data_IF_340530380836
#
_entry.id   IF_340530380836
#
_cell.length_a   1.000
_cell.length_b   1.000
_cell.length_c   1.000
_cell.angle_alpha   90.00
_cell.angle_beta   90.00
_cell.angle_gamma   90.00
#
_symmetry.space_group_name_H-M   'P 1'
#
loop_
_entity.id
_entity.type
_entity.pdbx_description
1 polymer ?
#
# COMPACT_ATOMS: atom_id res chain seq x y z
N UNK A 1 -22.24 -3.65 -14.28
CA UNK A 1 -23.27 -2.40 -15.21
C UNK A 1 -23.42 -1.06 -14.44
N UNK A 2 -23.60 -0.22 -15.70
CA UNK A 2 -24.21 0.95 -14.49
C UNK A 2 -24.81 1.18 -13.78
N UNK A 3 -25.01 2.09 -12.96
CA UNK A 3 -26.18 2.39 -11.76
C UNK A 3 -27.07 2.32 -12.47
N UNK A 4 -28.20 1.35 -12.77
CA UNK A 4 -29.38 1.02 -13.16
C UNK A 4 -30.40 1.12 -11.92
N UNK A 5 -31.61 1.33 -11.96
CA UNK A 5 -32.63 1.08 -11.36
C UNK A 5 -33.04 0.03 -10.67
N UNK A 6 -33.03 -0.98 -11.54
CA UNK A 6 -33.24 -2.50 -11.23
C UNK A 6 -32.11 -3.20 -10.33
N UNK A 7 -30.81 -2.60 -10.22
CA UNK A 7 -29.99 -3.30 -9.17
C UNK A 7 -29.38 -2.48 -7.88
N UNK A 8 -30.27 -1.61 -7.86
CA UNK A 8 -30.20 -0.65 -6.68
C UNK A 8 -31.86 -0.02 -6.51
N UNK A 9 -31.59 0.41 -4.99
CA UNK A 9 -32.82 0.91 -4.31
C UNK A 9 -32.90 2.32 -3.77
N UNK A 10 -33.52 3.11 -3.20
CA UNK A 10 -33.67 4.17 -2.09
C UNK A 10 -32.42 5.24 -2.14
N UNK A 11 -31.85 5.57 -3.02
CA UNK A 11 -29.93 6.05 -3.35
C UNK A 11 -30.99 8.17 -2.57
N UNK A 12 -29.71 8.02 -1.70
CA UNK A 12 -29.72 8.89 -0.53
C UNK A 12 -28.53 9.72 -0.18
N UNK A 13 -28.60 11.63 -0.02
CA UNK A 13 -27.49 11.62 0.14
C UNK A 13 -27.16 11.79 1.86
N UNK A 14 -26.38 11.68 2.33
CA UNK A 14 -26.09 11.82 4.02
C UNK A 14 -25.19 12.64 4.12
N UNK A 15 -24.81 13.97 3.99
CA UNK A 15 -24.10 14.88 3.37
C UNK A 15 -23.13 14.03 2.60
N UNK A 16 -21.77 14.19 2.54
CA UNK A 16 -21.07 14.20 1.34
C UNK A 16 -20.99 12.75 1.01
N UNK A 17 -21.50 11.61 1.67
CA UNK A 17 -22.12 9.87 1.22
C UNK A 17 -23.06 9.70 0.54
N UNK A 18 -23.13 9.14 -0.82
CA UNK A 18 -24.16 8.62 -1.45
C UNK A 18 -24.39 7.42 -0.70
N UNK A 19 -25.85 6.96 0.02
CA UNK A 19 -26.38 5.73 0.67
C UNK A 19 -27.20 5.20 -0.42
N UNK A 20 -27.03 4.34 -0.61
CA UNK A 20 -27.85 3.26 -1.66
C UNK A 20 -27.98 1.55 -1.41
N UNK A 21 -29.02 1.07 -1.31
CA UNK A 21 -29.23 -0.31 -1.25
C UNK A 21 -28.70 -1.17 -2.48
N UNK A 22 -27.60 -1.81 -2.86
CA UNK A 22 -27.39 -2.60 -4.06
C UNK A 22 -27.64 -3.86 -3.58
N UNK A 23 -28.26 -4.58 -4.50
CA UNK A 23 -28.55 -6.36 -5.13
C UNK A 23 -27.16 -6.82 -5.21
N UNK A 24 -26.58 -8.33 -4.47
CA UNK A 24 -26.34 -8.60 -4.50
C UNK A 24 -26.09 -9.98 -5.37
N UNK A 25 -25.28 -10.84 -5.72
CA UNK A 25 -25.08 -11.40 -6.65
C UNK A 25 -26.57 -12.85 -6.20
N UNK A 26 -26.72 -12.85 -4.71
CA UNK A 26 -27.88 -13.83 -4.13
C UNK A 26 -29.28 -13.77 -4.44
N UNK A 27 -29.30 -12.10 -4.63
CA UNK A 27 -30.82 -11.04 -5.10
C UNK A 27 -30.87 -10.35 -3.83
N UNK A 28 -30.68 -10.51 -2.84
CA UNK A 28 -30.50 -9.92 -1.29
C UNK A 28 -30.20 -8.22 -1.73
N UNK A 29 -30.84 -7.90 -0.72
CA UNK A 29 -30.45 -5.95 -1.20
C UNK A 29 -29.57 -5.63 0.12
N UNK A 30 -28.51 -4.73 -0.09
CA UNK A 30 -27.94 -4.90 1.54
C UNK A 30 -27.16 -3.24 1.54
N UNK A 31 -27.22 -2.32 2.07
CA UNK A 31 -26.85 -1.08 2.07
C UNK A 31 -25.53 -0.99 2.27
N UNK A 32 -25.37 -0.10 0.59
CA UNK A 32 -24.01 0.09 0.65
C UNK A 32 -23.62 1.80 0.69
N UNK A 33 -22.44 2.83 1.06
CA UNK A 33 -22.20 4.22 0.64
C UNK A 33 -20.72 4.23 0.45
N UNK A 34 -20.90 5.40 -0.22
CA UNK A 34 -20.00 6.06 -1.29
C UNK A 34 -19.68 7.53 -0.78
N UNK A 35 -18.12 7.81 -0.42
CA UNK A 35 -18.05 9.30 -0.07
C UNK A 35 -17.74 9.83 -2.05
N UNK A 36 -19.43 11.04 -2.32
CA UNK A 36 -18.24 11.14 -3.64
C UNK A 36 -17.50 12.64 -3.29
N UNK A 37 -17.11 13.14 -2.39
CA UNK A 37 -16.11 14.19 -2.28
C UNK A 37 -14.37 13.61 -2.77
N UNK A 38 -14.90 11.89 -2.86
CA UNK A 38 -13.33 11.63 -2.89
C UNK A 38 -13.07 11.69 -4.40
N UNK A 39 -14.01 11.44 -5.01
CA UNK A 39 -13.99 11.34 -6.82
C UNK A 39 -14.71 12.26 -7.85
N UNK A 40 -15.36 13.67 -7.07
CA UNK A 40 -16.10 14.24 -7.71
C UNK A 40 -15.03 15.46 -6.80
N UNK A 41 -15.00 16.83 -8.19
CA UNK A 41 -14.70 17.58 -7.40
C UNK A 41 -15.48 18.80 -8.66
N UNK A 42 -15.02 19.63 -8.21
CA UNK A 42 -15.53 21.30 -9.11
C UNK A 42 -14.46 22.25 -9.86
N UNK A 43 -14.84 22.13 -11.11
CA UNK A 43 -13.74 23.13 -11.99
C UNK A 43 -14.93 23.67 -13.28
N UNK A 44 -14.41 25.13 -12.80
CA UNK A 44 -15.07 26.25 -13.53
C UNK A 44 -16.73 26.10 -13.46
N UNK A 45 -17.07 26.13 -12.52
CA UNK A 45 -18.70 25.39 -11.53
C UNK A 45 -19.20 24.17 -12.40
N UNK A 46 -18.41 23.55 -13.01
CA UNK A 46 -19.19 22.34 -13.50
C UNK A 46 -18.68 21.04 -12.50
N UNK A 47 -19.38 20.00 -12.57
CA UNK A 47 -18.91 19.15 -11.78
C UNK A 47 -18.10 18.06 -12.52
N UNK A 48 -17.12 17.55 -12.01
CA UNK A 48 -15.90 16.79 -12.45
C UNK A 48 -15.64 15.59 -11.87
N UNK A 49 -15.58 14.14 -12.76
CA UNK A 49 -15.23 13.23 -12.34
C UNK A 49 -13.48 13.60 -12.32
N UNK A 50 -13.45 12.36 -11.01
CA UNK A 50 -11.61 12.20 -10.77
C UNK A 50 -11.36 13.88 -10.16
N UNK A 51 -11.47 14.19 -9.87
CA UNK A 51 -11.66 15.43 -9.11
C UNK A 51 -12.09 15.26 -7.38
N UNK A 52 -11.20 16.07 -6.55
CA UNK A 52 -11.98 15.64 -5.25
C UNK A 52 -12.53 17.38 -4.18
N UNK A 53 -13.25 16.85 -3.34
CA UNK A 53 -13.73 18.18 -2.35
C UNK A 53 -14.47 18.77 -3.38
N UNK A 54 -15.70 18.25 -4.12
CA UNK A 54 -16.73 19.33 -4.68
C UNK A 54 -17.95 19.69 -3.45
N UNK A 55 -18.00 19.13 -2.10
CA UNK A 55 -18.90 19.28 -1.11
C UNK A 55 -18.28 20.98 -0.28
N UNK A 56 -17.21 21.77 -0.62
CA UNK A 56 -16.60 22.86 -0.23
C UNK A 56 -16.98 23.90 -1.48
N UNK A 57 -17.64 23.42 -2.16
CA UNK A 57 -17.85 24.70 -3.69
C UNK A 57 -19.04 24.10 -3.87
N UNK A 58 -19.75 23.14 -2.82
CA UNK A 58 -21.36 23.19 -3.42
C UNK A 58 -22.37 23.86 -2.39
N UNK A 59 -23.77 24.16 -3.27
CA UNK A 59 -24.43 24.51 -2.20
C UNK A 59 -25.98 24.03 -2.67
N UNK A 60 -26.60 23.72 -1.88
CA UNK A 60 -28.16 23.47 -2.62
C UNK A 60 -28.18 22.30 -2.89
N UNK A 61 -26.75 20.98 -2.74
CA UNK A 61 -27.07 19.52 -3.37
C UNK A 61 -28.21 19.14 -3.15
N UNK A 62 -28.60 18.78 -3.94
CA UNK A 62 -29.76 17.49 -4.21
C UNK A 62 -29.44 16.32 -5.04
N UNK A 63 -30.55 15.35 -4.37
CA UNK A 63 -30.58 13.58 -5.62
C UNK A 63 -31.74 13.05 -5.61
N UNK A 64 -31.72 13.40 -7.12
CA UNK A 64 -32.84 12.92 -7.74
C UNK A 64 -32.71 11.29 -8.81
N UNK A 65 -32.51 10.60 -8.34
CA UNK A 65 -32.61 9.13 -8.76
C UNK A 65 -30.98 9.19 -9.11
N UNK A 66 -30.62 8.87 -9.93
CA UNK A 66 -28.80 9.51 -10.02
C UNK A 66 -27.93 10.45 -10.37
N UNK A 67 -29.16 11.34 -10.42
CA UNK A 67 -28.28 12.66 -10.74
C UNK A 67 -28.18 13.78 -10.04
N UNK A 68 -27.13 13.83 -9.81
CA UNK A 68 -26.73 15.01 -8.29
C UNK A 68 -26.76 16.44 -9.08
N UNK A 69 -27.69 17.04 -8.42
CA UNK A 69 -27.56 18.53 -9.06
C UNK A 69 -27.34 19.43 -7.41
N UNK A 70 -26.10 20.80 -8.04
CA UNK A 70 -26.10 21.90 -7.15
C UNK A 70 -25.58 22.87 -7.24
N UNK A 71 -25.80 24.04 -6.70
CA UNK A 71 -25.07 25.29 -7.17
C UNK A 71 -23.77 25.16 -6.98
N UNK A 72 -22.77 25.45 -7.68
CA UNK A 72 -21.23 25.15 -8.15
C UNK A 72 -20.75 26.65 -7.72
N UNK A 73 -19.55 26.71 -7.04
CA UNK A 73 -18.77 28.08 -7.03
C UNK A 73 -17.53 27.93 -7.94
N UNK A 74 -17.53 29.37 -9.36
CA UNK A 74 -17.22 30.08 -9.87
C UNK A 74 -16.84 31.61 -9.24
N UNK A 75 -15.22 31.45 -8.99
CA UNK A 75 -14.83 32.85 -8.29
C UNK A 75 -16.31 33.19 -7.01
N UNK A 76 -16.81 34.62 -7.19
CA UNK A 76 -17.48 35.23 -6.61
C UNK A 76 -19.32 34.98 -7.12
N UNK A 77 -19.32 33.77 -7.86
CA UNK A 77 -20.78 33.28 -8.50
C UNK A 77 -21.06 32.25 -8.31
N UNK A 78 -22.29 31.81 -8.75
CA UNK A 78 -22.75 30.26 -8.06
C UNK A 78 -23.54 29.92 -9.69
N UNK A 79 -22.81 28.74 -9.91
CA UNK A 79 -23.84 28.41 -11.38
C UNK A 79 -24.11 27.29 -11.23
N UNK A 80 -25.52 26.57 -11.58
CA UNK A 80 -26.30 25.56 -11.27
C UNK A 80 -25.78 24.51 -12.23
N UNK A 81 -25.49 23.44 -11.67
CA UNK A 81 -24.96 21.70 -12.65
C UNK A 81 -25.58 20.82 -12.14
N UNK A 82 -25.69 20.02 -12.96
CA UNK A 82 -26.21 18.50 -12.75
C UNK A 82 -25.26 17.40 -13.27
N UNK A 83 -24.48 16.30 -12.91
CA UNK A 83 -24.38 15.39 -12.99
C UNK A 83 -24.81 13.99 -12.57
N UNK A 84 -24.86 12.61 -13.89
CA UNK A 84 -25.76 11.67 -13.67
C UNK A 84 -24.66 10.64 -13.02
N UNK A 85 -24.62 10.25 -11.78
CA UNK A 85 -23.67 9.22 -10.71
C UNK A 85 -23.62 7.91 -11.73
N UNK A 86 -24.77 7.50 -12.38
CA UNK A 86 -24.82 6.03 -13.20
C UNK A 86 -23.62 6.41 -14.32
N UNK A 87 -22.80 7.41 -14.48
CA UNK A 87 -21.76 7.79 -15.80
C UNK A 87 -20.58 6.49 -15.13
N UNK A 88 -20.09 6.95 -13.61
CA UNK A 88 -19.00 5.95 -13.27
C UNK A 88 -18.94 5.36 -12.32
N UNK A 89 -20.32 5.19 -11.69
CA UNK A 89 -20.65 4.66 -10.28
C UNK A 89 -21.54 3.24 -10.60
N UNK A 90 -20.80 2.05 -9.84
CA UNK A 90 -21.48 0.81 -10.59
C UNK A 90 -21.67 -0.04 -9.13
N UNK A 91 -22.96 -0.81 -9.32
CA UNK A 91 -23.13 -1.96 -8.01
C UNK A 91 -22.29 -3.12 -8.93
N UNK A 92 -21.34 -3.55 -8.11
CA UNK A 92 -20.21 -4.91 -7.97
C UNK A 92 -20.76 -6.10 -6.74
N UNK A 93 -21.59 -6.53 -7.08
CA UNK A 93 -21.55 -7.96 -6.01
C UNK A 93 -22.24 -7.35 -4.86
N UNK A 94 -22.90 -5.92 -4.45
CA UNK A 94 -23.71 -5.47 -3.36
C UNK A 94 -22.72 -4.26 -3.00
N UNK A 95 -21.76 -3.74 -3.73
CA UNK A 95 -20.87 -2.95 -3.42
C UNK A 95 -20.65 -1.95 -4.32
N UNK A 96 -21.04 -0.45 -3.89
CA UNK A 96 -20.63 0.90 -4.69
C UNK A 96 -18.84 0.59 -5.02
N UNK A 97 -18.77 0.92 -6.85
CA UNK A 97 -17.60 0.73 -7.05
C UNK A 97 -17.54 1.71 -8.15
N UNK A 98 -16.53 2.65 -8.42
CA UNK A 98 -16.35 3.53 -9.41
C UNK A 98 -15.69 2.91 -10.62
N UNK A 99 -15.98 3.50 -11.79
CA UNK A 99 -15.24 2.91 -13.15
C UNK A 99 -15.26 4.21 -14.01
N UNK A 100 -13.63 3.78 -14.96
CA UNK A 100 -13.75 4.72 -16.18
C UNK A 100 -13.34 5.81 -15.91
N UNK A 101 -13.17 6.26 -14.27
CA UNK A 101 -12.34 7.49 -13.72
C UNK A 101 -11.02 7.38 -13.81
N UNK A 102 -10.36 8.19 -14.53
CA UNK A 102 -8.48 8.44 -14.25
C UNK A 102 -8.97 9.41 -13.30
N UNK A 103 -8.67 9.39 -12.03
CA UNK A 103 -8.15 10.24 -10.32
C UNK A 103 -7.25 11.44 -10.52
N UNK A 104 -7.34 12.29 -10.76
CA UNK A 104 -5.97 13.55 -10.87
C UNK A 104 -5.45 12.84 -9.70
N UNK A 105 -4.18 12.75 -10.46
CA UNK A 105 -2.95 12.81 -9.60
C UNK A 105 -2.76 13.50 -8.15
N UNK A 106 -2.55 13.36 -7.20
CA UNK A 106 -2.02 14.48 -6.03
C UNK A 106 -1.16 15.35 -5.97
N UNK A 107 -0.48 15.97 -7.34
CA UNK A 107 0.27 16.77 -7.58
C UNK A 107 0.69 17.62 -8.24
N UNK A 108 -0.18 18.37 -9.44
CA UNK A 108 -0.20 18.91 -10.26
C UNK A 108 -1.63 19.35 -9.86
N UNK A 109 -1.47 21.13 -9.69
CA UNK A 109 -2.58 21.85 -9.76
C UNK A 109 -1.80 22.27 -11.83
N UNK A 110 -3.31 22.07 -12.53
CA UNK A 110 -3.32 22.85 -13.73
C UNK A 110 -2.83 24.25 -13.32
N UNK A 111 -2.37 24.78 -14.01
CA UNK A 111 -1.88 26.27 -13.93
C UNK A 111 -2.90 26.98 -14.34
N UNK A 112 -3.78 27.92 -13.36
CA UNK A 112 -5.02 29.18 -13.84
C UNK A 112 -4.12 29.84 -15.23
N UNK A 113 -4.89 29.81 -16.44
CA UNK A 113 -4.46 30.30 -17.48
C UNK A 113 -5.50 32.02 -16.58
N UNK A 114 -4.86 32.68 -16.09
CA UNK A 114 -5.67 34.02 -16.01
C UNK A 114 -4.49 35.28 -16.60
N UNK A 115 -5.36 36.50 -17.11
CA UNK A 115 -4.11 37.54 -17.63
C UNK A 115 -3.92 38.33 -16.51
N UNK A 116 -2.77 38.87 -16.87
CA UNK A 116 -2.02 39.93 -16.64
C UNK A 116 -2.44 41.33 -15.70
N UNK A 117 -2.39 40.92 -14.00
CA UNK A 117 -1.83 41.84 -13.35
C UNK A 117 -2.98 43.70 -13.14
N UNK A 118 -2.96 44.50 -12.18
CA UNK A 118 -1.79 44.37 -11.15
C UNK A 118 -2.18 45.02 -9.97
N UNK A 119 -1.77 44.56 -8.65
CA UNK A 119 -0.88 44.86 -7.59
C UNK A 119 -2.30 45.28 -6.59
N UNK A 120 -2.33 44.71 -5.50
CA UNK A 120 -2.45 45.21 -4.38
C UNK A 120 -2.18 44.44 -3.17
N UNK A 121 -1.16 44.53 -1.93
CA UNK A 121 -0.71 43.51 -0.90
C UNK A 121 -1.20 43.41 0.21
N UNK A 122 -1.40 41.80 0.93
CA UNK A 122 -2.24 41.84 2.06
C UNK A 122 -1.84 40.60 2.18
N UNK A 123 -0.40 40.80 3.26
CA UNK A 123 -0.42 39.77 4.06
C UNK A 123 -0.20 38.39 4.36
N UNK A 124 0.02 37.48 4.57
CA UNK A 124 -0.16 35.74 5.26
C UNK A 124 -0.37 35.57 6.34
N UNK A 125 -0.89 34.54 6.87
CA UNK A 125 -1.02 33.90 7.90
C UNK A 125 -0.97 32.57 7.45
N UNK A 126 0.27 31.83 7.95
CA UNK A 126 0.54 30.22 7.31
C UNK A 126 0.12 28.89 8.59
N UNK A 127 -0.44 28.38 8.87
CA UNK A 127 -0.62 27.10 9.55
C UNK A 127 -0.14 26.18 9.36
N UNK A 128 0.81 25.99 9.63
CA UNK A 128 1.48 24.36 9.16
C UNK A 128 1.29 23.44 10.07
N UNK A 129 0.21 22.94 9.49
CA UNK A 129 -0.38 21.20 9.72
C UNK A 129 0.00 20.46 9.32
N UNK A 130 1.50 19.90 10.07
CA UNK A 130 2.23 18.54 9.65
C UNK A 130 1.21 17.24 9.79
N UNK A 131 0.81 16.69 8.04
CA UNK A 131 -0.20 15.57 8.36
C UNK A 131 1.26 14.30 7.55
N UNK A 132 1.06 13.38 8.39
CA UNK A 132 1.91 11.85 8.29
C UNK A 132 0.99 11.37 7.33
N UNK A 133 1.83 11.23 6.28
CA UNK A 133 1.14 10.14 5.19
C UNK A 133 1.42 8.48 5.51
N UNK A 134 -0.07 8.23 4.91
CA UNK A 134 0.09 6.70 5.43
C UNK A 134 -0.93 6.18 4.23
N UNK A 135 0.97 5.13 4.01
CA UNK A 135 0.49 4.14 2.88
C UNK A 135 -0.83 2.92 3.39
N UNK A 136 -1.92 3.26 2.40
CA UNK A 136 -3.07 2.24 2.97
C UNK A 136 -4.20 1.78 1.94
N UNK A 137 -3.78 1.08 1.20
CA UNK A 137 -4.79 0.69 -0.37
C UNK A 137 -4.69 -0.46 -0.47
N UNK A 138 -3.34 -1.32 -0.12
CA UNK A 138 -3.43 -3.10 -0.10
C UNK A 138 -3.91 -3.85 0.90
N UNK A 139 -2.73 -3.13 2.31
CA UNK A 139 -3.09 -3.97 3.47
C UNK A 139 -4.26 -3.81 4.12
N UNK A 140 -4.99 -2.76 4.05
CA UNK A 140 -6.70 -2.63 4.57
C UNK A 140 -7.96 -4.05 4.24
N UNK A 141 -7.53 -4.22 2.93
CA UNK A 141 -8.46 -5.22 2.34
C UNK A 141 -8.00 -6.84 3.16
N UNK A 142 -7.12 -7.33 3.49
CA UNK A 142 -6.72 -8.66 3.73
C UNK A 142 -6.59 -8.36 5.00
N UNK A 143 -6.38 -7.38 5.93
CA UNK A 143 -6.62 -7.66 7.15
C UNK A 143 -8.44 -7.72 7.94
N UNK A 144 -9.53 -6.91 6.76
CA UNK A 144 -11.03 -7.18 6.76
C UNK A 144 -11.53 -8.36 7.21
N UNK A 145 -10.93 -9.57 6.36
CA UNK A 145 -10.96 -11.01 6.02
C UNK A 145 -11.04 -11.87 7.45
N UNK A 146 -9.41 -11.44 7.79
CA UNK A 146 -9.35 -11.90 9.54
C UNK A 146 -10.26 -11.61 10.31
N UNK A 147 -10.37 -10.09 10.44
CA UNK A 147 -10.95 -9.82 11.51
C UNK A 147 -12.65 -10.08 11.23
N UNK A 148 -13.12 -10.85 10.65
CA UNK A 148 -14.43 -10.74 10.07
C UNK A 148 -14.91 -12.53 10.37
N UNK A 149 -13.77 -13.62 10.07
CA UNK A 149 -13.57 -14.46 10.32
C UNK A 149 -13.28 -15.15 11.81
N UNK A 150 -12.51 -14.20 12.44
CA UNK A 150 -11.94 -14.17 13.91
C UNK A 150 -12.61 -13.26 14.54
N UNK A 151 -13.15 -13.73 15.71
CA UNK A 151 -14.23 -12.40 16.54
C UNK A 151 -13.42 -11.94 17.46
N UNK A 152 -12.40 -10.67 17.73
CA UNK A 152 -11.96 -10.13 19.15
C UNK A 152 -12.15 -10.57 20.34
N UNK A 153 -13.24 -10.92 20.18
CA UNK A 153 -14.13 -11.30 21.55
C UNK A 153 -13.73 -12.97 22.29
N UNK A 154 -13.13 -13.83 20.80
CA UNK A 154 -12.68 -15.25 20.93
C UNK A 154 -11.17 -15.43 20.52
N UNK A 155 -10.02 -14.43 20.35
CA UNK A 155 -8.83 -14.54 20.71
C UNK A 155 -8.46 -14.19 21.60
N UNK A 156 -7.36 -14.94 21.93
CA UNK A 156 -7.11 -15.27 23.17
C UNK A 156 -5.61 -15.52 23.40
N UNK A 157 -4.41 -14.97 23.58
CA UNK A 157 -3.16 -15.17 23.91
C UNK A 157 -2.58 -15.84 25.01
N UNK A 158 -2.32 -16.85 25.61
CA UNK A 158 -1.76 -18.04 26.51
C UNK A 158 -0.45 -18.22 26.51
N UNK A 159 0.18 -17.38 27.15
CA UNK A 159 1.65 -17.16 27.17
C UNK A 159 2.34 -17.19 25.46
N UNK A 160 2.83 -17.74 24.71
CA UNK A 160 3.20 -17.82 23.13
C UNK A 160 1.59 -17.74 22.24
N UNK A 161 0.91 -19.01 22.47
CA UNK A 161 0.27 -19.74 22.54
C UNK A 161 -0.89 -18.66 21.42
N UNK A 162 -1.55 -18.65 20.49
CA UNK A 162 -2.35 -17.69 20.01
C UNK A 162 -3.93 -18.42 19.85
N UNK A 163 -4.84 -18.27 20.62
CA UNK A 163 -6.30 -19.08 20.68
C UNK A 163 -7.45 -18.78 19.96
N UNK A 164 -7.91 -18.95 18.97
CA UNK A 164 -8.60 -18.55 18.11
C UNK A 164 -10.16 -19.31 17.70
N UNK A 165 -11.21 -18.61 18.07
CA UNK A 165 -12.01 -19.95 17.43
C UNK A 165 -13.03 -18.99 16.09
N UNK A 166 -12.34 -20.18 14.69
CA UNK A 166 -12.39 -19.42 13.29
C UNK A 166 -13.77 -20.04 13.12
N UNK A 167 -14.52 -19.06 12.36
CA UNK A 167 -15.71 -19.62 11.21
C UNK A 167 -15.25 -20.61 9.99
N UNK A 168 -16.05 -21.53 10.13
CA UNK A 168 -16.29 -22.43 8.84
C UNK A 168 -16.71 -22.11 7.76
N UNK A 169 -16.61 -22.60 6.78
CA UNK A 169 -17.69 -22.24 5.45
C UNK A 169 -19.31 -22.94 6.13
N UNK A 170 -19.19 -23.35 6.51
CA UNK A 170 -20.83 -24.37 6.99
C UNK A 170 -20.96 -23.25 7.93
N UNK A 171 -21.00 -22.38 8.47
CA UNK A 171 -21.25 -21.15 9.65
C UNK A 171 -21.02 -21.68 11.12
N UNK A 172 -20.24 -22.82 11.24
CA UNK A 172 -19.61 -23.34 12.26
C UNK A 172 -18.53 -22.85 12.76
N UNK A 173 -18.43 -22.98 13.99
CA UNK A 173 -16.83 -22.24 14.68
C UNK A 173 -16.18 -23.30 15.16
N UNK A 174 -14.80 -23.46 14.67
CA UNK A 174 -13.68 -23.94 15.22
C UNK A 174 -12.55 -23.72 15.91
N UNK A 175 -11.97 -24.51 17.15
CA UNK A 175 -10.95 -23.55 17.99
C UNK A 175 -10.40 -23.93 16.85
N UNK A 176 -8.76 -22.93 16.40
CA UNK A 176 -7.36 -23.50 16.51
C UNK A 176 -6.41 -22.33 17.35
N UNK A 177 -5.16 -22.93 16.96
CA UNK A 177 -4.19 -22.44 17.70
C UNK A 177 -2.98 -22.52 16.90
N UNK A 178 -2.40 -21.30 16.95
CA UNK A 178 -1.13 -21.01 16.88
C UNK A 178 0.37 -20.88 17.60
N UNK A 179 1.57 -21.07 17.21
CA UNK A 179 2.54 -20.79 18.15
C UNK A 179 3.13 -19.68 17.48
N UNK A 180 3.01 -18.26 18.23
CA UNK A 180 3.69 -17.15 17.47
C UNK A 180 4.76 -17.31 17.91
N UNK A 181 5.72 -17.79 18.97
CA UNK A 181 7.22 -17.73 19.07
C UNK A 181 7.87 -18.72 17.64
N UNK A 182 7.19 -19.31 16.81
CA UNK A 182 7.89 -19.60 15.88
C UNK A 182 7.87 -18.84 14.92
N UNK A 183 7.09 -17.50 14.98
CA UNK A 183 6.76 -16.78 13.61
C UNK A 183 7.30 -15.39 13.78
N UNK A 184 7.71 -14.78 15.62
CA UNK A 184 7.83 -13.42 15.70
C UNK A 184 8.92 -13.74 16.67
N UNK A 185 9.90 -13.12 16.33
CA UNK A 185 11.40 -12.71 16.81
C UNK A 185 11.46 -10.77 17.13
N UNK A 186 12.34 -10.37 17.84
CA UNK A 186 12.98 -9.41 18.37
C UNK A 186 14.22 -8.87 17.84
N UNK A 187 14.14 -7.94 17.04
CA UNK A 187 15.24 -6.82 16.40
C UNK A 187 15.42 -5.74 17.06
N UNK A 188 16.34 -5.57 17.07
CA UNK A 188 16.54 -3.58 17.64
C UNK A 188 15.39 -3.30 18.45
N UNK A 189 15.01 -4.12 19.70
CA UNK A 189 13.90 -3.29 20.27
C UNK A 189 12.45 -3.39 19.38
N UNK A 190 12.32 -3.97 18.32
CA UNK A 190 11.24 -4.06 17.98
C UNK A 190 10.70 -5.52 17.36
N UNK A 191 9.32 -6.22 17.62
CA UNK A 191 8.52 -6.69 17.25
C UNK A 191 8.90 -7.57 15.58
N UNK A 192 8.98 -8.66 15.18
CA UNK A 192 9.46 -8.38 13.36
C UNK A 192 9.03 -9.72 13.27
N UNK A 193 7.87 -10.25 12.38
CA UNK A 193 7.65 -11.58 11.65
C UNK A 193 8.81 -12.09 10.93
N UNK A 194 8.24 -13.79 10.82
CA UNK A 194 9.49 -14.61 10.45
C UNK A 194 10.89 -14.51 10.98
N UNK A 195 10.71 -14.66 12.45
CA UNK A 195 11.85 -14.68 13.29
C UNK A 195 11.66 -15.46 14.40
N UNK A 196 12.06 -16.01 15.45
CA UNK A 196 11.50 -17.03 16.24
C UNK A 196 12.00 -16.30 17.78
N UNK A 197 11.45 -16.91 18.56
CA UNK A 197 11.91 -16.36 19.93
C UNK A 197 11.63 -15.67 20.90
N UNK A 198 10.82 -14.97 20.37
CA UNK A 198 10.24 -13.30 21.12
C UNK A 198 9.54 -13.63 22.53
N UNK A 199 8.94 -14.05 22.79
CA UNK A 199 8.85 -14.89 24.55
C UNK A 199 9.78 -15.27 25.09
N UNK A 200 11.64 -14.95 24.65
CA UNK A 200 12.78 -15.33 25.76
C UNK A 200 12.75 -13.97 26.11
N UNK A 201 12.87 -12.58 25.17
CA UNK A 201 13.34 -11.33 25.12
C UNK A 201 11.96 -10.37 25.50
N UNK A 202 10.93 -10.96 26.10
CA UNK A 202 9.40 -10.28 26.10
C UNK A 202 9.36 -10.25 27.37
N UNK A 203 8.41 -9.21 27.77
CA UNK A 203 7.93 -9.27 29.62
C UNK A 203 7.06 -8.13 29.05
N UNK A 204 6.03 -8.80 30.08
CA UNK A 204 4.38 -8.12 29.76
C UNK A 204 3.60 -7.87 28.50
N UNK A 205 3.63 -9.64 27.84
CA UNK A 205 3.27 -9.85 26.69
C UNK A 205 1.28 -9.95 26.92
N UNK A 206 0.71 -8.85 25.94
CA UNK A 206 -0.30 -8.82 26.34
C UNK A 206 -1.32 -8.77 24.71
N UNK A 207 -2.46 -9.51 24.31
CA UNK A 207 -2.79 -8.86 23.19
C UNK A 207 -3.92 -8.13 23.62
N UNK A 208 -4.30 -6.84 22.21
CA UNK A 208 -4.82 -5.82 22.73
C UNK A 208 -5.89 -5.86 21.15
N UNK A 209 -7.36 -6.77 21.26
CA UNK A 209 -7.73 -7.10 19.63
C UNK A 209 -6.75 -8.00 19.32
N UNK A 210 -6.12 -7.71 18.29
CA UNK A 210 -5.55 -8.40 17.18
C UNK A 210 -3.81 -7.70 17.07
N UNK A 211 -3.26 -6.74 18.33
CA UNK A 211 -1.90 -6.23 18.24
C UNK A 211 -1.48 -6.96 19.36
N UNK A 212 -0.36 -7.67 19.32
CA UNK A 212 0.19 -8.04 20.16
C UNK A 212 1.24 -6.75 21.00
N UNK A 213 1.37 -6.37 22.06
CA UNK A 213 2.14 -5.24 23.03
C UNK A 213 2.99 -6.18 24.02
N UNK A 214 4.57 -5.86 24.17
CA UNK A 214 5.15 -6.63 24.97
C UNK A 214 5.86 -4.79 25.09
N UNK A 215 6.94 -5.48 26.26
CA UNK A 215 7.75 -4.84 26.84
C UNK A 215 8.80 -5.65 26.28
N UNK A 216 10.10 -4.91 25.87
CA UNK A 216 11.35 -5.77 25.48
C UNK A 216 12.21 -4.87 26.40
N UNK A 217 13.24 -5.78 27.24
CA UNK A 217 13.89 -5.21 28.39
C UNK A 217 15.52 -5.56 27.71
N UNK A 218 16.10 -4.32 27.21
CA UNK A 218 17.43 -4.28 27.02
C UNK A 218 18.33 -4.45 28.01
N UNK A 219 18.78 -5.51 27.74
CA UNK A 219 20.16 -6.12 28.58
C UNK A 219 21.13 -4.84 28.94
N UNK A 220 21.33 -4.21 27.80
CA UNK A 220 22.96 -3.45 28.18
C UNK A 220 22.41 -1.70 28.76
N UNK A 221 20.98 -1.47 28.59
CA UNK A 221 20.47 -0.13 28.73
C UNK A 221 19.70 -0.70 30.08
N UNK A 222 19.29 -1.42 30.33
CA UNK A 222 18.09 -1.50 31.48
C UNK A 222 17.01 -1.01 31.13
N UNK A 223 16.46 -0.54 29.75
CA UNK A 223 15.95 0.30 29.33
C UNK A 223 14.60 -0.89 29.00
N UNK A 224 13.20 -0.18 28.72
CA UNK A 224 12.40 -1.27 28.55
C UNK A 224 11.54 -0.18 27.70
N UNK A 225 11.76 -1.25 26.39
CA UNK A 225 10.74 -0.37 25.26
C UNK A 225 9.88 -0.85 24.62
N UNK A 226 8.74 -0.59 25.04
CA UNK A 226 7.55 -0.77 24.25
C UNK A 226 7.66 -1.12 22.80
N UNK A 227 6.97 -2.44 22.37
CA UNK A 227 6.74 -2.99 20.99
C UNK A 227 5.36 -3.41 20.77
N UNK A 228 4.69 -3.38 19.45
CA UNK A 228 3.41 -3.78 18.96
C UNK A 228 3.75 -4.77 18.05
N UNK A 229 2.73 -5.39 17.37
CA UNK A 229 2.79 -6.07 16.26
C UNK A 229 1.34 -6.31 16.06
N UNK A 230 1.09 -5.73 14.92
CA UNK A 230 -0.61 -6.23 14.25
C UNK A 230 -0.60 -7.37 13.36
N UNK A 231 -1.22 -8.55 13.94
CA UNK A 231 -1.23 -10.02 13.49
C UNK A 231 -2.25 -10.36 12.76
N UNK A 232 -3.34 -9.34 12.25
CA UNK A 232 -4.09 -9.53 11.12
C UNK A 232 -3.18 -9.03 9.78
N UNK A 233 -1.86 -8.57 9.93
CA UNK A 233 -1.24 -8.48 8.84
C UNK A 233 -0.93 -9.54 8.34
N UNK A 234 -0.33 -10.69 8.94
CA UNK A 234 0.46 -11.72 8.75
C UNK A 234 -0.29 -12.81 9.08
N UNK A 235 -1.44 -13.33 10.12
CA UNK A 235 -2.15 -14.24 9.78
C UNK A 235 -3.85 -14.40 9.27
N UNK A 236 -4.30 -15.49 8.64
CA UNK A 236 -5.20 -15.43 8.04
C UNK A 236 -6.05 -16.66 8.45
N UNK A 237 -7.01 -16.55 8.42
CA UNK A 237 -8.38 -18.25 9.09
C UNK A 237 -8.99 -18.14 7.92
N UNK A 238 -8.74 -19.72 7.29
CA UNK A 238 -9.44 -20.51 6.67
C UNK A 238 -9.97 -21.83 6.75
N UNK A 239 -11.27 -21.63 6.68
CA UNK A 239 -12.48 -22.81 7.07
C UNK A 239 -12.11 -23.56 8.38
N UNK A 240 -12.10 -22.47 9.35
CA UNK A 240 -11.95 -22.93 10.96
C UNK A 240 -10.84 -23.48 10.93
N UNK A 241 -9.53 -22.93 10.17
CA UNK A 241 -8.16 -23.34 10.60
C UNK A 241 -7.15 -21.76 10.47
N UNK A 242 -6.63 -21.27 11.73
CA UNK A 242 -5.94 -20.64 11.39
C UNK A 242 -4.26 -20.44 10.93
N UNK A 243 -3.96 -19.74 10.28
CA UNK A 243 -2.42 -20.08 9.45
C UNK A 243 -1.83 -18.52 9.08
N UNK A 244 -0.72 -18.90 8.59
CA UNK A 244 0.20 -17.37 8.40
C UNK A 244 0.00 -17.26 6.65
N UNK A 245 -0.36 -15.93 5.94
CA UNK A 245 -0.64 -15.39 4.72
C UNK A 245 0.85 -15.75 3.53
N UNK A 246 1.83 -15.49 4.32
CA UNK A 246 3.14 -15.73 4.04
C UNK A 246 3.76 -17.32 4.43
N UNK A 247 3.41 -18.26 3.44
CA UNK A 247 4.32 -19.58 3.75
C UNK A 247 5.05 -19.56 3.26
N UNK A 248 6.59 -19.84 4.13
CA UNK A 248 7.94 -20.10 3.29
C UNK A 248 7.43 -21.67 3.32
N UNK A 249 7.18 -21.87 2.07
CA UNK A 249 6.95 -23.37 1.63
C UNK A 249 8.61 -24.54 1.78
N UNK A 250 8.36 -25.31 2.18
CA UNK A 250 7.80 -26.59 0.98
C UNK A 250 6.81 -27.60 2.15
N UNK A 251 5.58 -27.41 1.65
CA UNK A 251 5.28 -28.85 2.11
C UNK A 251 4.78 -29.97 0.57
N UNK A 252 5.41 -31.33 0.69
CA UNK A 252 5.26 -32.62 0.23
C UNK A 252 4.15 -33.05 -0.20
N UNK A 253 3.14 -32.46 0.81
CA UNK A 253 2.12 -33.44 0.98
C UNK A 253 1.12 -33.37 -0.17
N UNK A 254 0.91 -32.26 -1.47
CA UNK A 254 -0.07 -32.43 -2.00
C UNK A 254 0.15 -33.36 -3.45
N UNK A 255 1.35 -34.33 -3.59
CA UNK A 255 1.56 -35.67 -4.07
C UNK A 255 0.77 -36.52 -4.08
N UNK A 256 0.11 -37.00 -2.82
CA UNK A 256 -0.92 -38.36 -2.27
C UNK A 256 -2.10 -37.89 -2.31
N UNK A 257 -2.55 -37.21 -3.41
CA UNK A 257 -3.97 -36.85 -3.79
C UNK A 257 -5.20 -37.32 -4.78
N UNK A 258 -4.06 -38.03 -5.60
CA UNK A 258 -4.13 -38.99 -7.00
C UNK A 258 -3.98 -39.88 -7.54
N UNK A 259 -3.52 -41.05 -6.41
CA UNK A 259 -2.89 -42.55 -6.83
C UNK A 259 -4.66 -43.41 -6.18
N UNK A 260 -5.54 -43.17 -6.31
CA UNK A 260 -6.70 -44.53 -5.88
C UNK A 260 -7.79 -44.43 -6.65
N UNK A 261 -7.76 -44.91 -8.24
CA UNK A 261 -9.14 -45.35 -9.08
C UNK A 261 -8.80 -46.56 -9.01
N UNK A 262 -9.87 -47.60 -8.67
CA UNK A 262 -10.72 -48.83 -8.10
C UNK A 262 -11.72 -49.14 -9.54
N UNK A 263 -11.25 -49.70 -10.28
CA UNK A 263 -12.81 -49.86 -11.11
C UNK A 263 -11.76 -51.12 -12.41
N UNK A 264 -11.35 -52.50 -12.29
CA UNK A 264 -11.67 -52.98 -13.07
C UNK A 264 -11.15 -54.46 -12.57
N UNK A 265 -12.20 -55.78 -12.86
CA UNK A 265 -12.55 -57.27 -12.58
C UNK A 265 -13.57 -57.48 -13.77
N UNK A 266 -13.53 -58.62 -14.66
CA UNK A 266 -14.24 -58.82 -15.33
C UNK A 266 -13.88 -60.35 -15.79
N UNK A 267 -14.67 -61.76 -15.34
CA UNK A 267 -14.60 -62.88 -14.93
C UNK A 267 -15.53 -63.26 -16.49
N UNK A 268 -15.07 -64.22 -16.97
CA UNK A 268 -15.43 -64.97 -18.48
C UNK A 268 -15.61 -66.76 -17.79
N UNK A 269 -16.25 -67.04 -18.56
CA UNK A 269 -16.81 -69.09 -18.94
C UNK A 269 -17.16 -69.40 -18.46
N UNK A 270 -18.55 -70.70 -18.60
CA UNK A 270 -18.62 -71.40 -19.72
C UNK A 270 -20.59 -72.19 -20.05
N UNK A 271 -20.80 -72.49 -20.95
CA UNK A 271 -21.66 -73.07 -21.53
C UNK A 271 -21.91 -74.79 -21.04
N UNK A 272 -23.20 -75.36 -20.89
CA UNK A 272 -22.92 -76.68 -20.78
C UNK A 272 -23.37 -77.57 -21.73
N UNK A 273 -23.49 -78.80 -21.33
CA UNK A 273 -23.04 -80.31 -21.98
C UNK A 273 -24.47 -80.86 -22.57
N UNK A 274 -24.57 -81.39 -23.55
CA UNK A 274 -26.00 -82.05 -23.81
C UNK A 274 -25.64 -83.04 -24.82
N UNK A 275 -25.80 -84.42 -24.50
CA UNK A 275 -25.90 -85.80 -24.78
C UNK A 275 -27.02 -86.50 -24.42
N UNK A 276 -27.80 -86.61 -25.46
CA UNK A 276 -28.57 -88.48 -25.92
C UNK A 276 -29.38 -88.29 -26.87
N UNK A 277 -28.84 -88.69 -27.58
CA UNK A 277 -28.69 -90.31 -28.74
C UNK A 277 -30.77 -90.26 -29.20
N UNK A 278 -30.29 -90.63 -30.55
CA UNK A 278 -31.15 -90.96 -31.27
C UNK A 278 -30.92 -92.33 -31.72
N UNK A 279 -31.50 -93.36 -32.20
CA UNK A 279 -30.52 -94.19 -32.71
C UNK A 279 -31.37 -95.19 -34.14
N UNK A 280 -30.86 -95.11 -34.87
CA UNK A 280 -31.28 -95.60 -36.24
C UNK A 280 -30.23 -95.66 -36.91
N UNK A 281 -29.81 -97.33 -37.53
CA UNK A 281 -28.62 -97.19 -37.98
C UNK A 281 -28.27 -96.75 -39.40
N UNK A 282 -29.58 -97.01 -40.16
CA UNK A 282 -29.26 -96.37 -41.80
C UNK A 282 -29.77 -94.71 -41.98
N UNK A 283 -30.18 -93.95 -40.39
CA UNK A 283 -30.39 -92.85 -40.64
C UNK A 283 -29.17 -92.33 -40.02
N UNK A 284 -27.74 -93.10 -39.05
CA UNK A 284 -26.88 -92.42 -38.69
C UNK A 284 -25.60 -92.44 -39.60
N UNK A 285 -26.14 -93.77 -40.77
CA UNK A 285 -24.75 -93.75 -41.82
C UNK A 285 -25.16 -91.78 -42.69
N UNK A 286 -26.45 -92.04 -43.23
CA UNK A 286 -26.69 -91.00 -43.85
C UNK A 286 -26.71 -89.80 -43.39
N UNK A 287 -26.71 -89.38 -41.82
CA UNK A 287 -26.75 -88.29 -40.87
C UNK A 287 -25.26 -88.08 -40.88
N UNK A 288 -24.36 -88.75 -40.71
CA UNK A 288 -22.77 -88.73 -40.41
C UNK A 288 -22.31 -88.55 -41.12
N UNK A 289 -22.66 -89.29 -42.45
CA UNK A 289 -22.11 -88.51 -44.12
C UNK A 289 -22.39 -87.07 -44.24
N UNK A 290 -24.02 -86.66 -43.88
CA UNK A 290 -23.95 -85.37 -44.32
C UNK A 290 -23.44 -84.20 -43.42
N UNK A 291 -23.55 -84.56 -42.28
CA UNK A 291 -23.03 -84.09 -40.75
C UNK A 291 -21.60 -83.81 -41.05
N UNK A 292 -20.89 -84.81 -41.74
CA UNK A 292 -19.11 -85.14 -42.08
C UNK A 292 -18.93 -84.13 -43.30
N UNK A 293 -19.87 -83.53 -44.32
CA UNK A 293 -19.93 -83.38 -45.47
C UNK A 293 -19.87 -81.37 -44.95
N UNK A 294 -21.28 -81.63 -44.33
CA UNK A 294 -21.27 -80.27 -43.81
C UNK A 294 -20.64 -79.41 -42.72
N UNK A 295 -20.10 -80.54 -42.34
CA UNK A 295 -19.18 -79.92 -40.67
C UNK A 295 -18.00 -80.08 -41.61
N UNK A 296 -17.05 -80.58 -42.62
CA UNK A 296 -16.13 -80.10 -43.43
C UNK A 296 -16.26 -78.52 -44.26
N UNK A 297 -17.53 -78.32 -44.83
CA UNK A 297 -17.74 -77.22 -45.05
C UNK A 297 -18.13 -75.81 -44.57
N UNK A 298 -19.16 -76.39 -43.63
CA UNK A 298 -19.07 -74.98 -43.04
C UNK A 298 -18.09 -75.02 -41.79
N UNK A 299 -16.75 -75.88 -41.82
CA UNK A 299 -15.98 -75.57 -40.63
C UNK A 299 -14.81 -75.03 -41.19
N UNK A 300 -14.83 -75.31 -42.66
CA UNK A 300 -13.62 -74.53 -43.48
C UNK A 300 -13.81 -73.47 -44.37
N UNK A 301 -14.77 -73.53 -45.19
CA UNK A 301 -14.83 -71.72 -45.75
C UNK A 301 -15.71 -71.10 -45.34
N UNK A 302 -16.60 -71.46 -43.86
CA UNK A 302 -16.85 -70.53 -43.37
C UNK A 302 -16.28 -70.19 -41.66
N UNK A 303 -15.08 -70.95 -41.98
CA UNK A 303 -13.80 -70.24 -40.77
C UNK A 303 -13.06 -69.56 -41.28
N UNK A 304 -12.32 -69.40 -42.56
CA UNK A 304 -11.53 -68.97 -43.24
C UNK A 304 -12.48 -67.34 -43.75
N UNK A 305 -13.62 -67.43 -43.89
CA UNK A 305 -13.99 -66.51 -43.93
C UNK A 305 -14.69 -65.27 -42.93
N UNK A 306 -15.22 -65.98 -41.90
CA UNK A 306 -14.36 -65.39 -40.52
C UNK A 306 -13.71 -64.58 -40.64
N UNK A 307 -12.78 -65.85 -40.19
CA UNK A 307 -11.44 -65.55 -39.81
C UNK A 307 -10.71 -64.16 -40.54
N UNK A 308 -10.78 -63.73 -41.52
CA UNK A 308 -10.53 -63.01 -43.02
C UNK A 308 -11.25 -61.69 -42.55
N UNK A 309 -12.96 -61.93 -42.05
CA UNK A 309 -13.52 -60.80 -42.45
C UNK A 309 -13.65 -59.85 -40.41
N UNK A 310 -13.51 -60.87 -39.85
CA UNK A 310 -13.01 -60.49 -38.26
C UNK A 310 -11.87 -59.84 -38.73
N UNK A 311 -10.82 -60.19 -39.16
CA UNK A 311 -9.73 -59.76 -38.65
C UNK A 311 -9.50 -58.38 -39.52
N UNK A 312 -10.60 -58.67 -40.71
CA UNK A 312 -10.48 -57.38 -41.81
C UNK A 312 -11.10 -55.96 -40.47
N UNK A 313 -12.40 -56.32 -39.68
CA UNK A 313 -12.82 -55.67 -39.16
C UNK A 313 -12.42 -55.13 -37.60
N UNK A 314 -11.35 -56.15 -37.60
CA UNK A 314 -10.58 -55.63 -35.77
C UNK A 314 -9.56 -54.65 -36.10
N UNK A 315 -8.61 -55.03 -37.51
CA UNK A 315 -7.80 -54.09 -38.17
C UNK A 315 -8.23 -52.60 -38.05
N UNK A 316 -9.01 -52.70 -38.98
CA UNK A 316 -10.04 -51.38 -39.19
C UNK A 316 -10.19 -50.62 -37.91
N UNK A 317 -11.12 -51.34 -37.38
CA UNK A 317 -11.50 -50.22 -35.96
C UNK A 317 -10.90 -50.22 -34.90
N UNK A 318 -9.14 -50.87 -34.53
CA UNK A 318 -8.41 -50.49 -33.83
C UNK A 318 -7.50 -49.68 -34.91
N UNK A 319 -7.45 -49.59 -35.83
CA UNK A 319 -6.53 -48.55 -36.79
C UNK A 319 -7.24 -47.37 -36.50
N UNK A 320 -8.54 -46.79 -36.20
CA UNK A 320 -9.33 -45.39 -36.72
C UNK A 320 -8.91 -45.41 -35.11
N UNK A 321 -9.34 -46.29 -33.77
CA UNK A 321 -9.18 -45.83 -32.89
C UNK A 321 -7.92 -45.68 -31.93
N UNK A 322 -6.98 -46.03 -32.75
CA UNK A 322 -5.22 -45.97 -32.49
C UNK A 322 -5.12 -44.67 -33.18
N UNK A 323 -5.45 -44.12 -34.41
CA UNK A 323 -5.46 -43.17 -35.26
C UNK A 323 -6.01 -41.71 -34.58
N UNK A 324 -6.86 -42.00 -33.81
CA UNK A 324 -7.82 -40.91 -32.94
C UNK A 324 -7.22 -40.76 -32.12
N UNK A 325 -6.64 -41.65 -31.32
CA UNK A 325 -6.42 -41.80 -29.65
C UNK A 325 -4.61 -41.13 -29.68
N UNK A 326 -3.90 -41.19 -30.49
CA UNK A 326 -2.46 -40.90 -31.28
C UNK A 326 -3.07 -39.26 -31.42
N UNK A 327 -3.54 -38.85 -32.94
CA UNK A 327 -3.88 -37.14 -32.50
C UNK A 327 -4.37 -37.16 -31.53
N UNK A 328 -5.20 -37.22 -30.70
CA UNK A 328 -5.60 -36.16 -29.53
C UNK A 328 -4.49 -36.25 -28.55
N UNK A 329 -4.27 -37.09 -27.95
CA UNK A 329 -2.54 -37.38 -27.25
C UNK A 329 -1.82 -36.31 -27.63
N UNK A 330 -1.01 -36.41 -28.76
CA UNK A 330 -0.49 -35.63 -29.58
C UNK A 330 -1.01 -33.75 -29.31
N UNK A 331 -1.86 -34.14 -30.15
CA UNK A 331 -2.59 -32.25 -30.04
C UNK A 331 -2.59 -31.42 -28.56
N UNK A 332 -3.07 -32.64 -27.55
CA UNK A 332 -2.88 -31.96 -26.25
C UNK A 332 -1.67 -32.32 -25.96
N UNK A 333 -0.52 -32.74 -25.82
CA UNK A 333 0.82 -32.61 -25.50
C UNK A 333 1.59 -31.49 -25.91
N UNK A 334 1.20 -30.96 -27.09
CA UNK A 334 1.90 -29.96 -27.89
C UNK A 334 0.94 -28.41 -27.69
N UNK A 335 -0.31 -28.79 -27.35
CA UNK A 335 -1.25 -27.64 -27.23
C UNK A 335 -0.63 -27.46 -25.27
N UNK A 336 -0.49 -27.87 -24.87
CA UNK A 336 0.52 -27.89 -23.21
C UNK A 336 2.09 -27.29 -23.55
N UNK A 337 2.68 -27.69 -24.83
CA UNK A 337 3.87 -27.49 -24.42
C UNK A 337 3.93 -26.30 -25.02
N UNK A 338 3.32 -25.77 -26.14
CA UNK A 338 2.95 -24.27 -26.92
C UNK A 338 2.95 -23.15 -25.31
N UNK A 339 1.53 -23.79 -24.59
CA UNK A 339 1.22 -22.76 -23.26
C UNK A 339 2.40 -22.86 -22.25
N UNK A 340 3.02 -23.39 -22.68
CA UNK A 340 4.14 -22.76 -20.89
C UNK A 340 4.88 -22.94 -21.63
N UNK A 341 5.57 -22.80 -23.24
CA UNK A 341 6.63 -22.35 -23.23
C UNK A 341 6.25 -20.05 -23.72
N UNK A 342 5.17 -20.16 -24.22
CA UNK A 342 4.78 -19.35 -24.43
C UNK A 342 4.11 -18.21 -22.88
N UNK A 343 3.73 -18.77 -22.07
CA UNK A 343 3.74 -18.46 -20.38
C UNK A 343 4.61 -17.93 -19.72
N UNK A 344 6.31 -18.97 -20.16
CA UNK A 344 7.41 -18.08 -19.75
C UNK A 344 7.95 -17.14 -20.70
N UNK A 345 7.78 -17.00 -21.90
CA UNK A 345 8.64 -15.92 -22.48
C UNK A 345 7.53 -14.35 -22.19
N UNK A 346 6.12 -14.63 -21.98
CA UNK A 346 5.61 -13.85 -21.80
C UNK A 346 5.56 -13.13 -20.41
N UNK A 347 6.57 -13.88 -19.19
CA UNK A 347 6.40 -13.89 -17.93
C UNK A 347 8.24 -13.03 -17.68
N UNK A 348 8.92 -13.90 -18.31
CA UNK A 348 10.61 -13.30 -19.08
C UNK A 348 10.02 -11.61 -19.44
N UNK A 349 9.62 -11.80 -20.34
CA UNK A 349 9.38 -10.00 -21.30
C UNK A 349 8.70 -9.45 -20.46
N UNK A 350 7.50 -10.00 -19.20
CA UNK A 350 7.16 -8.62 -18.58
C UNK A 350 8.02 -8.41 -17.78
N UNK A 351 8.56 -9.32 -16.80
CA UNK A 351 9.48 -8.70 -16.47
C UNK A 351 11.00 -7.96 -16.39
N UNK A 352 11.58 -8.26 -17.62
CA UNK A 352 12.02 -7.21 -18.15
C UNK A 352 11.28 -5.47 -18.53
N UNK A 353 10.68 -5.51 -18.84
CA UNK A 353 9.76 -4.60 -19.38
C UNK A 353 9.27 -3.79 -17.78
N UNK A 354 8.91 -4.60 -16.99
CA UNK A 354 8.75 -3.59 -14.82
C UNK A 354 10.04 -3.88 -14.74
N UNK A 355 11.20 -4.14 -15.12
CA UNK A 355 12.82 -3.87 -14.38
C UNK A 355 12.70 -2.06 -15.19
N UNK A 356 12.85 -2.30 -16.62
CA UNK A 356 13.12 -1.01 -17.16
C UNK A 356 12.31 0.65 -17.43
N UNK A 357 10.73 -0.14 -16.47
CA UNK A 357 9.92 0.88 -16.49
C UNK A 357 10.28 1.77 -15.06
N UNK A 358 10.78 0.67 -13.85
CA UNK A 358 11.67 0.77 -12.59
C UNK A 358 12.86 1.87 -12.91
N UNK A 359 13.32 1.26 -13.51
CA UNK A 359 14.93 2.34 -13.85
C UNK A 359 14.53 3.39 -14.42
N UNK A 360 13.80 3.70 -15.59
CA UNK A 360 13.19 4.97 -15.76
C UNK A 360 12.73 5.70 -14.55
N UNK A 361 11.57 4.91 -13.83
CA UNK A 361 11.12 5.87 -12.43
C UNK A 361 12.39 6.30 -11.87
N UNK A 362 13.34 6.02 -11.66
CA UNK A 362 13.77 6.08 -10.43
C UNK A 362 14.54 7.01 -10.90
N UNK A 363 15.23 7.50 -12.39
CA UNK A 363 15.81 7.87 -13.06
C UNK A 363 15.23 9.47 -13.18
N UNK A 364 13.91 10.03 -13.38
CA UNK A 364 13.25 10.60 -13.09
C UNK A 364 12.82 11.41 -11.71
N UNK A 365 12.77 10.28 -10.82
CA UNK A 365 12.60 10.98 -9.52
C UNK A 365 13.90 11.49 -8.90
N UNK A 366 14.89 11.24 -9.71
CA UNK A 366 16.32 11.36 -8.70
C UNK A 366 16.58 13.00 -9.69
N UNK A 367 16.36 12.81 -10.90
CA UNK A 367 16.51 14.28 -11.41
C UNK A 367 15.44 15.30 -10.84
N UNK A 368 14.42 14.67 -10.29
CA UNK A 368 13.54 15.93 -9.69
C UNK A 368 13.83 16.24 -8.41
N UNK A 369 14.52 15.29 -7.26
CA UNK A 369 15.06 15.99 -6.76
C UNK A 369 16.10 16.38 -6.44
N UNK A 370 16.95 16.36 -7.48
CA UNK A 370 18.33 17.10 -7.47
C UNK A 370 17.86 18.26 -7.98
N UNK A 371 16.86 18.96 -8.57
CA UNK A 371 16.18 19.94 -9.58
C UNK A 371 15.29 20.87 -7.93
N UNK A 372 14.80 19.78 -7.35
CA UNK A 372 14.38 21.25 -5.64
C UNK A 372 15.69 21.10 -5.19
N UNK A 373 16.38 20.51 -4.91
CA UNK A 373 17.60 20.50 -4.33
C UNK A 373 18.27 22.17 -4.37
N UNK A 374 18.42 22.06 -6.07
CA UNK A 374 19.55 23.34 -6.40
C UNK A 374 18.34 24.28 -6.28
N UNK A 375 16.72 24.30 -6.65
CA UNK A 375 15.81 25.39 -6.64
C UNK A 375 15.97 25.68 -4.49
N UNK A 376 15.92 25.02 -3.98
CA UNK A 376 15.90 25.31 -2.61
C UNK A 376 16.89 26.22 -2.09
N UNK A 377 17.97 25.44 -2.55
CA UNK A 377 19.59 26.05 -1.94
C UNK A 377 19.28 27.54 -2.55
N UNK A 378 19.52 27.62 -3.70
CA UNK A 378 19.63 28.83 -4.22
C UNK A 378 18.16 29.99 -4.11
N UNK A 379 17.21 29.28 -4.22
CA UNK A 379 15.64 30.81 -3.84
C UNK A 379 16.03 30.60 -2.29
N UNK A 380 16.11 29.44 -1.49
CA UNK A 380 15.99 30.25 -0.04
C UNK A 380 17.00 29.90 0.85
N UNK A 381 18.06 29.04 0.58
CA UNK A 381 19.40 29.07 1.48
C UNK A 381 20.15 30.19 1.43
N UNK A 382 20.24 30.66 -0.16
CA UNK A 382 21.28 31.80 -0.58
C UNK A 382 20.86 33.03 0.24
N UNK A 383 19.82 33.26 -0.47
CA UNK A 383 19.61 35.03 0.39
C UNK A 383 19.17 35.32 1.89
N UNK A 384 18.79 33.67 2.60
CA UNK A 384 18.87 33.42 3.81
C UNK A 384 20.16 33.76 4.33
N UNK A 385 21.21 33.22 3.80
CA UNK A 385 22.52 33.35 4.10
C UNK A 385 23.28 34.51 3.82
N UNK A 386 23.15 35.02 2.79
CA UNK A 386 22.90 36.45 2.44
C UNK A 386 22.76 37.44 3.47
N UNK A 387 21.18 37.44 3.87
CA UNK A 387 20.97 38.44 4.89
C UNK A 387 20.92 38.19 6.81
N UNK A 388 21.44 36.90 6.68
CA UNK A 388 22.14 36.60 7.81
C UNK A 388 23.65 37.36 7.92
N UNK A 389 24.29 37.14 7.00
CA UNK A 389 25.45 37.95 6.85
C UNK A 389 25.43 39.58 6.73
N UNK A 390 24.69 40.45 6.41
CA UNK A 390 24.28 41.42 6.10
C UNK A 390 23.92 42.14 7.29
N UNK A 391 23.18 41.34 8.62
CA UNK A 391 22.88 41.89 9.51
C UNK A 391 24.20 41.94 10.43
N UNK A 392 24.65 40.26 10.62
CA UNK A 392 25.86 40.08 11.00
C UNK A 392 26.81 41.93 11.02
N UNK A 393 26.93 41.84 9.60
CA UNK A 393 28.14 42.84 9.37
C UNK A 393 27.53 44.16 10.00
N UNK A 394 26.47 44.63 9.69
CA UNK A 394 25.33 45.53 10.46
C UNK A 394 25.87 46.23 11.72
N UNK A 395 25.64 44.74 12.49
CA UNK A 395 25.51 44.88 14.21
C UNK A 395 26.92 44.60 14.29
N UNK A 396 28.17 43.59 14.12
CA UNK A 396 29.42 44.36 14.64
C UNK A 396 29.76 46.06 13.86
N UNK A 397 29.42 46.04 12.38
CA UNK A 397 30.01 47.37 12.22
C UNK A 397 29.13 48.60 13.30
N UNK A 398 28.10 48.48 13.59
CA UNK A 398 27.26 49.62 14.64
C UNK A 398 28.13 49.24 16.50
N UNK A 399 28.11 47.92 17.05
CA UNK A 399 28.65 48.13 17.99
C UNK A 399 30.57 48.66 18.01
N UNK A 400 30.99 48.12 16.90
CA UNK A 400 32.36 48.73 16.77
C UNK A 400 32.46 50.42 16.55
N UNK A 401 31.26 50.93 15.78
CA UNK A 401 31.25 52.27 15.98
C UNK A 401 31.14 52.67 17.79
N UNK A 402 30.03 52.38 18.22
CA UNK A 402 29.94 52.34 19.63
C UNK A 402 31.13 52.81 20.61
N UNK A 403 31.47 51.49 20.57
CA UNK A 403 33.20 51.27 21.12
C UNK A 403 33.96 52.69 20.82
N UNK A 404 34.26 52.71 19.34
CA UNK A 404 35.18 53.61 18.76
C UNK A 404 34.45 55.30 19.12
N UNK A 405 33.12 55.14 19.29
CA UNK A 405 32.98 56.67 19.73
C UNK A 405 32.98 56.81 21.42
N UNK A 406 32.62 55.74 22.61
CA UNK A 406 32.46 55.91 23.61
C UNK A 406 34.18 56.05 24.37
N UNK A 407 35.15 55.21 23.34
CA UNK A 407 36.87 55.39 23.59
C UNK A 407 37.21 56.62 23.12
N UNK A 408 36.97 57.16 22.09
CA UNK A 408 37.43 59.13 21.89
C UNK A 408 36.59 59.79 22.81
N UNK A 409 35.58 59.43 23.64
CA UNK A 409 34.92 60.29 23.70
C UNK A 409 35.55 60.33 25.44
N UNK A 410 36.06 59.06 25.87
CA UNK A 410 37.22 59.01 27.19
C UNK A 410 38.37 59.61 26.77
N UNK A 411 39.20 58.94 25.86
CA UNK A 411 40.35 60.25 25.38
C UNK A 411 40.08 61.68 25.49
N UNK A 412 38.87 62.04 25.30
CA UNK A 412 38.90 63.69 24.92
C UNK A 412 38.22 64.01 26.67
N UNK A 413 37.42 63.03 27.30
CA UNK A 413 37.73 63.37 28.60
C UNK A 413 38.89 63.97 29.47
N UNK A 414 39.65 62.31 29.64
CA UNK A 414 40.97 62.59 29.65
C UNK A 414 42.14 63.98 29.45
N UNK A 415 41.60 64.17 28.06
CA UNK A 415 42.92 65.22 27.72
C UNK A 415 42.66 67.01 28.55
N UNK A 416 41.26 66.89 28.59
CA UNK A 416 40.55 68.12 29.24
C UNK A 416 41.31 68.01 30.81
N UNK A 417 40.87 66.79 31.32
CA UNK A 417 41.71 66.73 32.47
C UNK A 417 42.63 67.10 33.01
N UNK A 418 43.72 66.43 31.89
CA UNK A 418 45.44 66.96 32.03
C UNK A 418 45.53 68.37 31.98
N UNK A 419 44.67 68.46 30.97
CA UNK A 419 44.73 70.59 30.66
C UNK A 419 44.21 71.44 31.77
N UNK A 420 43.50 70.84 32.02
CA UNK A 420 42.44 71.97 33.40
C UNK A 420 43.61 71.58 34.56
N UNK A 421 44.16 70.51 35.07
CA UNK A 421 45.17 70.24 35.63
C UNK A 421 46.70 71.05 35.45
N UNK A 422 47.40 70.95 34.40
CA UNK A 422 48.20 71.80 34.29
C UNK A 422 47.71 73.35 33.74
N UNK A 423 47.08 73.38 33.80
CA UNK A 423 46.83 75.26 34.06
C UNK A 423 46.53 75.39 35.23
N UNK A 424 45.83 74.79 36.14
CA UNK A 424 45.69 75.03 37.76
C UNK A 424 47.73 74.52 38.03
N UNK A 425 48.41 73.86 38.02
CA UNK A 425 49.53 74.01 38.41
C UNK A 425 50.56 74.91 37.98
N UNK A 426 50.31 75.76 36.29
CA UNK A 426 51.07 76.71 35.70
C UNK A 426 50.38 77.78 37.04
N UNK A 427 49.15 78.24 37.57
CA UNK A 427 48.78 79.35 38.36
C UNK A 427 49.55 79.04 39.19
N UNK A 428 48.99 77.84 40.09
CA UNK A 428 49.67 78.05 41.37
C UNK A 428 52.04 78.05 41.41
N UNK A 429 52.00 78.19 40.69
CA UNK A 429 53.66 78.29 39.96
C UNK A 429 53.72 79.98 40.27
N UNK A 430 53.05 80.59 39.48
CA UNK A 430 53.03 81.75 39.18
C UNK A 430 52.59 82.83 40.54
N UNK A 431 51.95 81.98 41.17
CA UNK A 431 51.60 82.26 42.41
C UNK A 431 52.27 82.35 43.59
N UNK A 432 52.87 81.49 43.86
CA UNK A 432 54.28 80.84 44.02
C UNK A 432 55.47 81.99 44.00
N UNK A 433 55.41 81.87 42.53
CA UNK A 433 56.56 83.42 42.25
C UNK A 433 56.57 84.40 43.06
N UNK A 434 54.95 85.06 42.86
CA UNK A 434 54.66 86.82 43.17
C UNK A 434 54.92 86.38 44.91
N UNK A 435 54.28 85.30 45.13
CA UNK A 435 54.58 85.44 47.16
C UNK A 435 55.72 85.26 47.45
N UNK A 436 56.92 84.81 46.90
CA UNK A 436 58.46 84.88 46.99
C UNK A 436 58.67 86.57 46.63
N UNK A 437 58.46 86.71 45.50
CA UNK A 437 59.19 88.19 45.31
C UNK A 437 58.35 89.53 46.02
N UNK A 438 57.16 89.27 46.62
CA UNK A 438 56.56 90.34 47.85
C UNK A 438 57.64 90.14 48.85
N UNK A 439 57.69 88.47 49.41
CA UNK A 439 58.28 88.65 50.58
C UNK A 439 59.73 88.99 50.77
N UNK A 440 60.08 88.88 49.62
CA UNK A 440 61.88 89.51 49.44
C UNK A 440 61.69 91.06 49.00
N UNK A 441 60.34 91.59 48.73
CA UNK A 441 60.18 93.16 48.83
C UNK A 441 60.29 93.59 50.34
N UNK A 442 59.46 93.03 50.96
CA UNK A 442 58.76 92.66 52.33
C UNK A 442 60.05 93.02 53.65
N UNK A 443 61.60 91.68 53.07
CA UNK A 443 62.38 91.96 53.87
C UNK A 443 63.38 92.99 53.50
N UNK A 444 63.54 93.38 52.40
CA UNK A 444 64.44 94.88 51.62
C UNK A 444 63.67 95.95 52.33
N UNK A 445 62.31 95.86 52.47
CA UNK A 445 61.81 97.38 53.38
C UNK A 445 62.48 97.68 54.65
N UNK A 446 61.85 96.15 55.23
CA UNK A 446 62.59 95.77 56.63
C UNK A 446 64.20 95.98 56.93
N UNK A 447 64.96 96.17 56.17
CA UNK A 447 66.26 96.00 56.42
C UNK A 447 66.95 97.34 56.07
N UNK A 448 65.88 97.99 55.39
CA UNK A 448 65.83 99.97 54.72
C UNK A 448 65.42 100.73 56.12
N UNK A 449 65.13 100.08 57.28
CA UNK A 449 64.23 100.84 58.32
C UNK A 449 65.24 100.71 59.82
N UNK A 450 66.74 100.09 59.69
CA UNK A 450 67.76 99.37 60.77
C UNK A 450 68.76 100.39 60.06
N UNK A 451 69.19 101.65 59.40
CA UNK A 451 70.37 101.88 58.79
C UNK A 451 69.83 103.38 59.02
#
# INVERSE_FOLDING_TARGET
>A
MPFNARTYRNPRLLGDFLLVECQHQDGEFKDSSLNLTTVLGVANGKFRWGGRGFSSHARNISLAGSELSADLEIGDRWEFDTVDLSTHIRNNNGALEIFGVTMDSPGVDPSPEYSRAPNTSQTSSTTTRTSRFSSSSSESRSSYYFKKTVSAATIRLQGSVLHAECRKADGSSASSTIDLDEHIGVVSGKLVWGRKGFRSKCTNIRLEEYTIKVEIRDEETHSSVTADLDLTRYLQAYDGILGVKVAEAPNPELSNLFSEARWMKLKVVTEPDASMVVKNPAFKAAFSSLAELTSKHVVTEMSEDLEKSVAMEIKEAMGDKIKAQVTKVVADALSEQVRSEMEKKVEDTFALAKKAVIEACNQVVDAAINNVTIQCTESIIGPMTDEILAKCDAAVSSTVKEVTDTAISHFQERVEILMEREIASAALRRARTEATFLKLMAEAQSGLEVY
#
